data_IF_698154124725
#
_entry.id   IF_698154124725
#
_cell.length_a   1.000
_cell.length_b   1.000
_cell.length_c   1.000
_cell.angle_alpha   90.00
_cell.angle_beta   90.00
_cell.angle_gamma   90.00
#
_symmetry.space_group_name_H-M   'P 1'
#
loop_
_entity.id
_entity.type
_entity.pdbx_description
1 polymer ?
#
# COMPACT_ATOMS: atom_id res chain seq x y z
N UNK A 1 -13.01 -25.40 -6.37
CA UNK A 1 -11.51 -25.09 -5.78
C UNK A 1 -10.90 -23.79 -6.47
N UNK A 2 -11.13 -23.95 -8.26
CA UNK A 2 -11.07 -23.00 -8.61
C UNK A 2 -11.51 -21.25 -8.93
N UNK A 3 -12.49 -21.21 -8.47
CA UNK A 3 -13.17 -20.07 -8.04
C UNK A 3 -12.01 -19.07 -6.66
N UNK A 4 -12.24 -20.05 -5.62
CA UNK A 4 -11.85 -19.60 -4.49
C UNK A 4 -10.11 -19.27 -4.71
N UNK A 5 -9.35 -20.36 -5.59
CA UNK A 5 -8.10 -19.46 -6.16
C UNK A 5 -7.91 -18.64 -6.44
N UNK A 6 -8.52 -17.84 -7.94
CA UNK A 6 -8.76 -17.01 -8.63
C UNK A 6 -9.10 -15.52 -7.33
N UNK A 7 -10.37 -16.51 -6.67
CA UNK A 7 -10.53 -14.77 -5.83
C UNK A 7 -9.30 -14.83 -4.76
N UNK A 8 -9.17 -15.23 -4.24
CA UNK A 8 -7.33 -15.61 -3.32
C UNK A 8 -6.17 -14.86 -3.44
N UNK A 9 -6.13 -14.97 -5.27
CA UNK A 9 -5.39 -14.47 -5.84
C UNK A 9 -5.41 -12.23 -6.60
N UNK A 10 -6.80 -12.56 -6.86
CA UNK A 10 -7.20 -11.19 -6.79
C UNK A 10 -7.11 -10.60 -6.23
N UNK A 11 -7.13 -10.44 -4.83
CA UNK A 11 -7.53 -10.04 -3.30
C UNK A 11 -6.15 -9.42 -3.05
N UNK A 12 -5.29 -10.65 -2.80
CA UNK A 12 -4.39 -10.62 -2.52
C UNK A 12 -2.73 -9.54 -3.59
N UNK A 13 -3.37 -9.63 -5.21
CA UNK A 13 -2.55 -8.81 -5.88
C UNK A 13 -3.37 -7.58 -5.78
N UNK A 14 -4.51 -7.29 -5.52
CA UNK A 14 -5.12 -5.34 -5.66
C UNK A 14 -4.57 -5.25 -4.62
N UNK A 15 -4.36 -5.96 -2.58
CA UNK A 15 -3.83 -6.07 -1.27
C UNK A 15 -2.20 -5.00 -1.30
N UNK A 16 -1.60 -5.96 -2.01
CA UNK A 16 -0.32 -6.04 -2.30
C UNK A 16 0.04 -4.29 -3.02
N UNK A 17 -0.38 -4.46 -4.07
CA UNK A 17 -0.53 -3.28 -4.71
C UNK A 17 -0.99 -1.67 -3.85
N UNK A 18 -2.00 -1.98 -3.49
CA UNK A 18 -2.63 -0.47 -2.12
C UNK A 18 -1.65 -0.70 -1.64
N UNK A 19 -1.03 -1.95 -0.84
CA UNK A 19 0.33 -1.36 0.05
C UNK A 19 1.40 -0.95 -0.78
N UNK A 20 1.98 -1.23 -2.08
CA UNK A 20 3.02 -0.15 -2.45
C UNK A 20 2.80 0.84 -2.83
N UNK A 21 1.41 1.39 -2.98
CA UNK A 21 1.20 2.53 -3.93
C UNK A 21 0.95 3.47 -2.22
N UNK A 22 0.78 2.88 -0.97
CA UNK A 22 0.54 3.77 0.59
C UNK A 22 2.42 4.22 0.69
N UNK A 23 3.45 2.97 0.08
CA UNK A 23 4.71 3.50 0.74
C UNK A 23 5.24 4.77 -0.61
N UNK A 24 4.79 4.26 -1.49
CA UNK A 24 4.79 5.14 -2.89
C UNK A 24 3.70 7.09 -2.46
N UNK A 25 3.07 6.85 -2.19
CA UNK A 25 2.36 8.08 -1.50
C UNK A 25 3.24 8.47 -0.51
N UNK A 26 3.73 8.02 0.57
CA UNK A 26 4.43 8.68 1.75
C UNK A 26 5.79 8.96 1.03
N UNK A 27 6.81 8.77 0.14
CA UNK A 27 7.65 9.12 -0.42
C UNK A 27 7.52 10.59 -0.70
N UNK A 28 6.04 10.33 -1.92
CA UNK A 28 5.70 11.47 -2.44
C UNK A 28 5.21 12.98 -1.77
N UNK A 29 4.73 12.58 -0.06
CA UNK A 29 4.62 13.29 0.72
C UNK A 29 5.67 14.07 0.99
N UNK A 30 7.03 13.09 1.62
CA UNK A 30 7.88 13.34 1.60
C UNK A 30 8.79 14.35 1.22
N UNK A 31 9.08 13.72 -0.24
CA UNK A 31 9.90 14.80 -1.32
C UNK A 31 9.55 15.80 -1.92
N UNK A 32 7.75 15.73 -1.59
CA UNK A 32 6.98 17.00 -2.68
C UNK A 32 7.88 17.32 -4.21
N UNK A 33 7.37 16.59 -4.98
CA UNK A 33 8.03 17.67 -6.43
C UNK A 33 7.50 18.21 -7.35
N UNK A 34 7.90 19.32 -7.40
CA UNK A 34 7.13 20.54 -8.18
C UNK A 34 6.35 19.81 -8.91
N UNK A 35 6.95 18.83 -9.82
CA UNK A 35 5.84 18.23 -10.83
C UNK A 35 4.64 17.76 -10.39
N UNK A 36 4.56 16.99 -9.26
CA UNK A 36 3.64 16.23 -8.70
C UNK A 36 3.27 16.53 -7.26
N UNK A 37 2.93 17.98 -6.59
CA UNK A 37 3.57 17.89 -5.12
C UNK A 37 2.01 17.23 -4.32
N UNK A 38 2.40 16.07 -4.05
CA UNK A 38 1.04 15.35 -3.12
C UNK A 38 1.06 16.10 -1.92
N UNK A 39 2.22 16.49 -1.45
CA UNK A 39 1.79 17.12 -0.10
C UNK A 39 0.96 18.54 0.10
N UNK A 40 1.51 19.47 -1.39
CA UNK A 40 0.62 20.35 -1.62
C UNK A 40 -0.84 20.38 -1.72
N UNK A 41 -0.96 19.51 -2.42
CA UNK A 41 -2.09 18.62 -3.27
C UNK A 41 -3.08 18.37 -2.15
N UNK A 42 -3.06 17.72 -0.94
CA UNK A 42 -3.33 17.20 0.36
C UNK A 42 -3.53 18.53 1.70
N UNK A 43 -3.32 19.60 0.82
CA UNK A 43 -2.84 20.83 2.05
C UNK A 43 -2.28 20.54 3.73
N UNK A 44 -1.58 19.34 3.34
CA UNK A 44 -0.60 18.98 4.43
C UNK A 44 0.43 19.84 5.17
N UNK A 45 0.48 20.15 6.25
CA UNK A 45 0.48 21.20 7.30
C UNK A 45 2.17 20.19 7.59
N UNK A 46 3.41 21.10 7.18
CA UNK A 46 4.79 20.22 7.02
C UNK A 46 4.84 18.97 8.75
N UNK A 47 4.37 19.54 10.31
CA UNK A 47 4.75 18.94 11.31
C UNK A 47 3.69 17.87 11.16
N UNK A 48 3.03 17.32 10.09
CA UNK A 48 2.26 16.02 9.86
C UNK A 48 2.82 15.50 9.16
N UNK A 49 4.25 15.92 8.26
CA UNK A 49 4.69 14.62 7.42
C UNK A 49 4.86 13.71 7.75
N UNK A 50 5.91 13.23 8.51
CA UNK A 50 6.38 12.26 10.09
C UNK A 50 5.31 11.43 9.87
N UNK A 51 4.29 12.09 10.56
CA UNK A 51 2.89 10.64 10.95
C UNK A 51 2.08 10.61 10.01
N UNK A 52 2.10 11.02 9.10
CA UNK A 52 1.53 10.80 7.46
C UNK A 52 2.83 9.54 6.96
N UNK A 53 3.47 9.93 6.51
CA UNK A 53 4.59 8.80 6.39
C UNK A 53 4.68 7.44 6.83
N UNK A 54 5.41 7.74 8.47
CA UNK A 54 4.83 6.41 9.49
C UNK A 54 3.32 5.56 9.06
N UNK A 55 2.46 6.03 9.28
CA UNK A 55 0.71 5.52 9.24
C UNK A 55 0.60 4.77 7.61
N UNK A 56 1.41 5.43 6.60
CA UNK A 56 1.49 4.81 5.66
C UNK A 56 2.13 3.68 5.08
N UNK A 57 3.58 3.98 5.49
CA UNK A 57 4.90 3.24 5.44
C UNK A 57 4.20 1.59 6.33
N UNK A 58 3.87 2.23 7.18
CA UNK A 58 3.58 0.73 8.46
C UNK A 58 2.12 -0.01 7.82
N UNK A 59 0.93 0.77 7.78
CA UNK A 59 -0.04 0.09 6.90
C UNK A 59 -0.03 -0.50 5.82
N UNK A 60 1.34 0.33 4.42
CA UNK A 60 1.63 -0.14 3.60
C UNK A 60 1.94 -1.61 3.38
N UNK A 61 3.36 -1.59 4.66
CA UNK A 61 3.92 -2.53 4.54
C UNK A 61 3.07 -3.89 5.22
N UNK A 62 2.05 -3.82 5.91
CA UNK A 62 1.37 -4.92 6.46
C UNK A 62 -0.24 -5.33 5.32
N UNK A 63 -0.01 -4.35 4.39
CA UNK A 63 -1.02 -4.68 3.43
C UNK A 63 -0.09 -5.60 2.28
N UNK A 64 0.78 -5.23 2.16
CA UNK A 64 1.81 -6.30 1.56
C UNK A 64 2.15 -7.93 2.16
N UNK A 65 2.30 -7.64 2.96
CA UNK A 65 2.66 -8.94 3.62
C UNK A 65 1.45 -9.99 3.71
N UNK A 66 0.17 -9.10 4.17
CA UNK A 66 -1.09 -9.63 4.32
C UNK A 66 -1.62 -10.48 3.03
N UNK A 67 -1.27 -9.42 1.95
CA UNK A 67 -1.86 -9.39 0.32
C UNK A 67 -0.62 -10.97 -0.24
N UNK A 68 0.33 -11.21 0.22
CA UNK A 68 1.43 -12.09 0.10
C UNK A 68 1.04 -13.34 0.65
N UNK A 69 0.30 -12.80 2.12
CA UNK A 69 -0.12 -14.12 2.43
C UNK A 69 -1.29 -15.20 2.03
N UNK A 70 -2.26 -14.22 1.40
CA UNK A 70 -3.35 -14.58 0.65
C UNK A 70 -3.17 -15.31 -0.31
N UNK A 71 -2.34 -14.77 -0.99
CA UNK A 71 -1.80 -15.81 -2.09
C UNK A 71 -1.09 -16.95 -1.73
N UNK A 72 -0.19 -16.56 -1.22
CA UNK A 72 0.56 -18.02 -0.56
C UNK A 72 -0.57 -19.14 0.12
N UNK A 73 -1.26 -19.06 0.95
CA UNK A 73 -1.68 -19.55 1.90
C UNK A 73 -3.07 -20.32 0.98
N UNK A 74 -3.49 -19.05 0.53
CA UNK A 74 -5.69 -19.52 -0.20
C UNK A 74 -5.20 -19.81 -1.19
N UNK A 75 -4.26 -19.31 -1.89
CA UNK A 75 -4.12 -20.16 -4.06
C UNK A 75 -3.26 -21.05 -3.82
N UNK A 76 -2.19 -20.98 -3.30
CA UNK A 76 -1.24 -22.41 -3.28
C UNK A 76 -1.27 -23.34 -2.64
N UNK A 77 -1.88 -23.33 -1.35
CA UNK A 77 -1.51 -24.79 -0.18
C UNK A 77 -3.06 -25.51 -0.48
N UNK A 78 -4.57 -24.51 -0.49
CA UNK A 78 -5.76 -25.49 -0.48
C UNK A 78 -5.56 -25.86 -1.84
#
# INVERSE_FOLDING_TARGET
MKAKEAFAMFVGIFQSLTGILSITVAYLIYYNPDFFPVRTMFNLLPEHVAFYMMLLIVVGSFAIISGLLIIHEWSIRT
#
